data_IF_525925956634
#
_entry.id   IF_525925956634
#
_cell.length_a   1.000
_cell.length_b   1.000
_cell.length_c   1.000
_cell.angle_alpha   90.00
_cell.angle_beta   90.00
_cell.angle_gamma   90.00
#
_symmetry.space_group_name_H-M   'P 1'
#
loop_
_entity.id
_entity.type
_entity.pdbx_description
1 polymer ?
#
# COMPACT_ATOMS: atom_id res chain seq x y z
N UNK A 1 20.49 4.19 7.88
CA UNK A 1 19.39 4.29 8.66
C UNK A 1 18.37 5.55 8.00
N UNK A 2 17.27 5.07 6.86
CA UNK A 2 16.69 6.13 6.07
C UNK A 2 15.44 6.59 7.27
N UNK A 3 15.19 7.54 7.60
CA UNK A 3 13.74 8.10 8.00
C UNK A 3 13.10 8.69 7.04
N UNK A 4 11.68 8.53 7.41
CA UNK A 4 10.55 8.95 6.15
C UNK A 4 9.88 9.54 7.57
N UNK A 5 9.99 11.02 7.35
CA UNK A 5 9.53 11.79 8.19
C UNK A 5 7.88 12.20 7.56
N UNK A 6 6.68 11.39 7.33
CA UNK A 6 5.84 11.51 6.25
C UNK A 6 4.14 11.66 7.49
N UNK A 7 2.96 12.10 6.91
CA UNK A 7 1.63 11.65 7.86
C UNK A 7 1.44 10.30 6.85
N UNK A 8 0.69 9.47 7.37
CA UNK A 8 0.46 7.83 7.36
C UNK A 8 -0.67 8.46 5.69
N UNK A 9 -0.83 8.41 4.70
CA UNK A 9 -1.78 7.92 3.91
C UNK A 9 -2.88 7.83 3.69
N UNK A 10 -3.32 6.93 4.85
CA UNK A 10 -4.47 5.96 4.99
C UNK A 10 -4.93 6.48 6.56
N UNK A 11 -4.47 7.35 7.07
CA UNK A 11 -5.08 8.26 8.37
C UNK A 11 -6.03 9.44 7.66
N UNK A 12 -7.52 9.62 7.49
CA UNK A 12 -7.44 11.03 7.75
C UNK A 12 -6.88 11.95 8.55
N UNK A 13 -7.11 11.60 9.87
CA UNK A 13 -6.27 12.51 10.91
C UNK A 13 -4.74 12.26 11.06
N UNK A 14 -4.36 11.59 10.42
CA UNK A 14 -2.69 11.36 10.82
C UNK A 14 -2.14 12.07 10.79
N UNK A 15 -1.15 12.05 12.40
CA UNK A 15 -0.13 12.48 12.63
C UNK A 15 1.08 12.31 11.91
N UNK A 16 2.07 13.98 11.52
CA UNK A 16 3.34 13.32 10.89
C UNK A 16 4.00 12.41 12.10
N UNK A 17 4.67 11.04 11.47
CA UNK A 17 5.46 10.27 12.13
C UNK A 17 6.82 9.64 11.39
N UNK A 18 8.03 10.57 12.13
CA UNK A 18 9.32 10.39 11.82
C UNK A 18 9.59 8.71 12.20
N UNK A 19 10.01 8.33 11.24
CA UNK A 19 10.42 6.59 11.55
C UNK A 19 11.23 6.16 10.76
N UNK A 20 11.63 4.95 11.12
CA UNK A 20 12.77 4.72 9.93
C UNK A 20 11.55 3.14 9.09
N UNK A 21 12.19 2.92 8.29
CA UNK A 21 11.74 1.94 7.22
C UNK A 21 10.76 0.65 7.72
N UNK A 22 11.51 -0.01 9.11
CA UNK A 22 10.91 -1.30 10.00
C UNK A 22 9.92 -0.61 10.72
N UNK A 23 10.21 0.39 11.34
CA UNK A 23 8.96 0.85 12.08
C UNK A 23 7.63 1.73 11.75
N UNK A 24 7.28 2.08 10.51
CA UNK A 24 6.61 2.29 9.00
C UNK A 24 5.29 1.09 8.91
N UNK A 25 6.15 -0.04 9.28
CA UNK A 25 5.26 -1.54 8.99
C UNK A 25 4.24 -1.94 9.60
N UNK A 26 4.57 -0.86 11.23
CA UNK A 26 3.40 -0.96 12.09
C UNK A 26 2.57 -0.29 11.64
N UNK A 27 2.10 1.02 11.55
CA UNK A 27 1.00 1.75 11.33
C UNK A 27 0.84 1.34 9.99
N UNK A 28 1.35 0.81 9.05
CA UNK A 28 0.70 0.72 7.69
C UNK A 28 0.14 -0.70 7.59
N UNK A 29 0.50 -1.52 8.53
CA UNK A 29 0.09 -2.98 8.47
C UNK A 29 -1.75 -2.91 9.01
N UNK A 30 -2.05 -1.43 9.86
CA UNK A 30 -3.36 -1.34 10.38
C UNK A 30 -4.19 -1.00 9.53
N UNK A 31 -4.19 -0.67 7.52
CA UNK A 31 -4.42 -0.10 6.62
C UNK A 31 -4.80 -0.79 5.54
N UNK A 32 -4.48 -2.38 5.81
CA UNK A 32 -4.93 -3.26 4.74
C UNK A 32 -6.15 -2.92 3.45
N UNK A 33 -7.07 -2.49 4.18
CA UNK A 33 -8.06 -2.60 3.13
C UNK A 33 -8.02 -1.02 3.10
N UNK A 34 -7.31 0.10 2.95
CA UNK A 34 -7.49 1.48 2.51
C UNK A 34 -6.21 1.29 1.38
N UNK A 35 -5.70 0.22 1.32
CA UNK A 35 -4.32 -0.33 0.35
C UNK A 35 -4.78 -0.51 -0.56
N UNK A 36 -5.74 -1.76 -0.26
CA UNK A 36 -6.44 -2.35 -1.63
C UNK A 36 -7.24 -1.31 -2.14
N UNK A 37 -7.83 -0.46 -1.82
CA UNK A 37 -8.84 0.58 -1.80
C UNK A 37 -8.61 1.17 -3.04
N UNK A 38 -7.23 1.77 -2.56
CA UNK A 38 -6.26 2.31 -3.30
C UNK A 38 -5.94 2.27 -4.77
N UNK A 39 -5.11 0.82 -4.31
CA UNK A 39 -4.58 -0.32 -5.58
C UNK A 39 -5.68 -0.25 -6.28
N UNK A 40 -6.98 -0.66 -6.08
CA UNK A 40 -8.05 -1.08 -7.16
C UNK A 40 -8.45 0.58 -7.59
N UNK A 41 -7.90 1.48 -7.29
CA UNK A 41 -8.70 3.02 -7.90
C UNK A 41 -7.37 3.56 -8.95
N UNK A 42 -6.07 3.18 -8.50
CA UNK A 42 -5.20 3.22 -9.39
C UNK A 42 -4.74 2.56 -10.65
N UNK A 43 -5.00 1.09 -10.60
CA UNK A 43 -4.25 -0.04 -10.92
C UNK A 43 -5.79 -0.77 -11.74
N UNK A 44 -5.13 -0.71 -13.51
CA UNK A 44 -6.35 -1.94 -14.24
C UNK A 44 -5.67 -3.04 -14.14
N UNK A 45 -4.54 -3.83 -13.71
CA UNK A 45 -4.49 -4.85 -13.57
C UNK A 45 -3.26 -4.92 -12.28
N UNK A 46 -2.98 -6.19 -11.80
CA UNK A 46 -2.33 -6.27 -10.47
C UNK A 46 -0.83 -6.58 -10.96
N UNK A 47 -0.41 -5.49 -9.65
CA UNK A 47 1.07 -4.82 -9.62
C UNK A 47 2.05 -6.48 -9.18
N UNK A 48 1.61 -7.51 -8.73
CA UNK A 48 2.37 -8.41 -7.91
C UNK A 48 2.42 -9.37 -8.94
N UNK A 49 1.51 -9.83 -9.47
CA UNK A 49 1.09 -11.34 -10.25
C UNK A 49 2.20 -10.95 -11.33
N UNK A 50 3.04 -12.35 -11.81
CA UNK A 50 4.07 -12.27 -12.81
C UNK A 50 3.46 -12.40 -13.87
N UNK A 51 2.35 -12.79 -14.35
CA UNK A 51 1.14 -12.27 -15.33
C UNK A 51 0.44 -11.07 -15.56
N UNK A 52 -0.01 -10.62 -16.71
CA UNK A 52 -0.76 -9.70 -16.82
C UNK A 52 -2.04 -10.00 -16.41
N UNK A 53 -2.92 -9.78 -15.59
CA UNK A 53 -4.08 -10.09 -14.47
C UNK A 53 -5.35 -9.07 -14.94
N UNK A 54 -5.57 -8.22 -15.98
CA UNK A 54 -6.51 -7.39 -16.26
C UNK A 54 -8.07 -7.23 -15.01
N UNK A 55 -8.01 -6.77 -14.51
CA UNK A 55 -9.63 -5.96 -13.64
C UNK A 55 -10.87 -6.08 -14.12
N UNK A 56 -11.37 -7.26 -14.34
CA UNK A 56 -13.31 -6.95 -14.77
C UNK A 56 -13.94 -5.68 -14.21
N UNK A 57 -13.39 -5.58 -13.08
CA UNK A 57 -14.20 -4.20 -12.14
C UNK A 57 -13.53 -3.99 -10.81
N UNK A 58 -13.73 -3.06 -10.07
CA UNK A 58 -13.49 -3.11 -8.74
C UNK A 58 -13.35 -3.86 -7.69
N UNK A 59 -14.57 -4.47 -7.72
CA UNK A 59 -15.15 -5.42 -7.15
C UNK A 59 -14.06 -6.84 -7.49
N UNK A 60 -13.81 -7.43 -8.60
CA UNK A 60 -12.49 -8.39 -8.54
C UNK A 60 -11.31 -7.83 -8.48
N UNK A 61 -10.94 -7.01 -8.89
CA UNK A 61 -9.90 -6.23 -8.04
C UNK A 61 -9.52 -6.47 -6.76
N UNK A 62 -10.49 -5.66 -5.78
CA UNK A 62 -10.50 -5.92 -4.49
C UNK A 62 -10.30 -7.11 -3.93
N UNK A 63 -10.98 -7.98 -4.72
CA UNK A 63 -11.40 -9.73 -3.93
C UNK A 63 -9.55 -10.04 -4.21
N UNK A 64 -9.40 -9.90 -5.41
CA UNK A 64 -8.21 -10.84 -5.85
C UNK A 64 -6.90 -9.98 -4.77
N UNK A 65 -7.02 -8.90 -4.61
CA UNK A 65 -5.76 -8.41 -3.36
C UNK A 65 -6.27 -8.93 -1.88
N UNK A 66 -7.36 -9.66 -1.63
CA UNK A 66 -7.44 -9.83 -0.50
C UNK A 66 -7.19 -11.56 -0.06
N UNK A 67 -7.47 -11.82 -1.56
CA UNK A 67 -7.26 -13.63 -1.43
C UNK A 67 -6.04 -14.21 -1.96
N UNK A 68 -5.20 -13.15 -2.99
CA UNK A 68 -4.13 -14.14 -3.85
C UNK A 68 -2.80 -13.07 -2.99
N UNK A 69 -3.11 -12.65 -2.61
CA UNK A 69 -1.81 -11.48 -1.80
C UNK A 69 -2.08 -11.48 -0.59
N UNK A 70 -0.28 -12.01 -0.05
CA UNK A 70 -0.13 -11.51 1.15
C UNK A 70 -0.47 -10.56 1.68
N UNK A 71 -0.87 -10.02 2.85
CA UNK A 71 -0.71 -8.56 3.56
C UNK A 71 0.80 -8.18 4.04
N UNK A 72 1.62 -8.71 3.93
CA UNK A 72 2.71 -8.31 3.86
C UNK A 72 3.44 -7.59 2.58
N UNK A 73 2.98 -8.66 1.47
CA UNK A 73 3.54 -8.25 0.24
C UNK A 73 2.39 -6.68 -0.22
N UNK A 74 1.14 -6.30 0.29
CA UNK A 74 0.55 -5.14 0.09
C UNK A 74 1.10 -4.06 1.29
N UNK A 75 1.40 -3.96 2.37
CA UNK A 75 2.50 -3.30 3.25
C UNK A 75 3.48 -3.38 2.94
N UNK A 76 4.07 -3.77 2.16
CA UNK A 76 5.66 -3.44 1.76
C UNK A 76 5.65 -2.39 0.22
N UNK A 77 4.67 -2.62 -0.75
CA UNK A 77 4.52 -2.06 -1.37
C UNK A 77 4.07 -0.35 -1.01
N UNK A 78 3.07 -0.77 0.04
CA UNK A 78 2.95 0.85 0.06
C UNK A 78 3.96 1.63 1.21
N UNK A 79 4.96 0.98 1.70
CA UNK A 79 6.02 1.22 2.03
C UNK A 79 6.87 1.76 0.84
N UNK A 80 7.32 1.16 0.25
CA UNK A 80 7.94 1.63 -1.29
C UNK A 80 7.45 2.28 -1.76
N UNK A 81 6.06 3.00 -1.97
CA UNK A 81 5.05 4.03 -2.30
C UNK A 81 5.78 5.21 -1.71
N UNK A 82 5.53 5.27 -0.38
CA UNK A 82 5.74 6.25 0.77
C UNK A 82 6.91 7.04 0.62
N UNK A 83 7.91 5.73 0.13
CA UNK A 83 9.50 6.55 -0.01
C UNK A 83 9.80 7.22 -0.87
N UNK A 84 9.28 6.50 -2.30
CA UNK A 84 9.15 7.77 -3.53
C UNK A 84 8.45 9.15 -3.34
N UNK A 85 7.08 9.25 -2.35
CA UNK A 85 6.53 10.14 -2.07
C UNK A 85 7.69 11.42 -1.34
N UNK A 86 8.33 11.20 -0.77
CA UNK A 86 9.60 12.10 0.12
C UNK A 86 10.47 12.51 -0.99
N UNK A 87 11.19 11.73 -1.76
CA UNK A 87 12.08 11.73 -2.91
C UNK A 87 11.61 12.69 -3.84
N UNK A 88 10.16 13.15 -3.97
CA UNK A 88 9.86 14.21 -5.04
C UNK A 88 9.98 15.46 -4.24
#
# INVERSE_FOLDING_TARGET
MTYIASKCPYCDNGKQITANRTSWLIPLSGHREEIIEYLTDTSESCEFCSYLELYVNKKHASSHYRWDHQKSTLVNWALDKLEKQILV
#
